data_IF_296010174250
#
_entry.id   IF_296010174250
#
_cell.length_a   1.000
_cell.length_b   1.000
_cell.length_c   1.000
_cell.angle_alpha   90.00
_cell.angle_beta   90.00
_cell.angle_gamma   90.00
#
_symmetry.space_group_name_H-M   'P 1'
#
loop_
_entity.id
_entity.type
_entity.pdbx_description
1 polymer ?
#
# COMPACT_ATOMS: atom_id res chain seq x y z
N UNK A 1 -21.61 -46.20 36.11
CA UNK A 1 -20.19 -45.50 36.23
C UNK A 1 -19.93 -44.94 34.25
N UNK A 2 -20.68 -45.68 33.45
CA UNK A 2 -20.33 -45.48 31.58
C UNK A 2 -20.93 -43.94 31.23
N UNK A 3 -22.28 -43.77 31.53
CA UNK A 3 -22.63 -42.36 31.37
C UNK A 3 -22.21 -41.25 31.34
N UNK A 4 -21.31 -40.55 32.62
CA UNK A 4 -20.46 -39.25 32.56
C UNK A 4 -19.15 -39.08 31.79
N UNK A 5 -18.79 -40.18 31.48
CA UNK A 5 -17.69 -40.77 30.19
C UNK A 5 -18.59 -40.37 28.81
N UNK A 6 -19.25 -40.60 28.68
CA UNK A 6 -19.98 -40.42 27.33
C UNK A 6 -20.30 -39.33 26.90
N UNK A 7 -21.09 -38.17 28.52
CA UNK A 7 -21.50 -37.24 28.43
C UNK A 7 -20.21 -36.33 28.29
N UNK A 8 -19.62 -36.62 28.68
CA UNK A 8 -18.18 -35.63 28.72
C UNK A 8 -17.49 -35.42 27.08
N UNK A 9 -17.41 -36.80 26.73
CA UNK A 9 -16.73 -36.69 25.43
C UNK A 9 -17.73 -35.90 24.20
N UNK A 10 -19.27 -36.81 24.68
CA UNK A 10 -19.79 -35.84 24.03
C UNK A 10 -19.87 -33.93 24.08
N UNK A 11 -19.19 -33.63 25.42
CA UNK A 11 -19.40 -31.84 25.59
C UNK A 11 -18.12 -31.63 24.76
N UNK A 12 -17.04 -32.73 24.61
CA UNK A 12 -16.08 -32.07 24.64
C UNK A 12 -16.31 -31.92 22.89
N UNK A 13 -16.62 -33.10 22.02
CA UNK A 13 -16.68 -33.03 20.69
C UNK A 13 -17.69 -31.87 20.04
N UNK A 14 -18.56 -31.27 21.17
CA UNK A 14 -19.28 -30.11 21.01
C UNK A 14 -18.51 -28.97 21.09
N UNK A 15 -17.63 -29.04 22.21
CA UNK A 15 -17.07 -27.64 22.12
C UNK A 15 -15.72 -27.80 21.29
N UNK A 16 -15.70 -28.61 20.66
CA UNK A 16 -14.00 -28.55 19.40
C UNK A 16 -14.44 -28.43 17.74
N UNK A 17 -16.25 -28.33 17.79
CA UNK A 17 -16.61 -28.04 16.84
C UNK A 17 -16.85 -26.50 16.71
N UNK A 18 -16.81 -25.57 17.40
CA UNK A 18 -17.05 -24.53 17.60
C UNK A 18 -15.77 -23.68 17.46
N UNK A 19 -14.69 -24.19 17.57
CA UNK A 19 -13.26 -23.38 17.43
C UNK A 19 -13.02 -23.50 15.75
N UNK A 20 -14.02 -24.32 15.00
CA UNK A 20 -13.62 -23.90 13.60
C UNK A 20 -14.46 -23.36 12.60
N UNK A 21 -14.78 -21.88 13.81
CA UNK A 21 -15.67 -20.89 12.83
C UNK A 21 -14.59 -20.56 12.55
N UNK A 22 -13.82 -20.62 11.21
CA UNK A 22 -12.86 -19.40 10.18
C UNK A 22 -13.44 -18.37 10.12
N UNK A 23 -12.25 -17.45 11.46
CA UNK A 23 -12.80 -15.93 11.46
C UNK A 23 -13.30 -15.43 10.54
N UNK A 24 -14.71 -15.20 10.09
CA UNK A 24 -15.18 -14.03 9.38
C UNK A 24 -14.99 -12.34 9.38
N UNK A 25 -14.03 -12.60 8.49
CA UNK A 25 -13.32 -11.13 8.48
C UNK A 25 -14.95 -10.25 8.25
N UNK A 26 -14.78 -9.22 9.34
CA UNK A 26 -15.72 -8.15 8.56
C UNK A 26 -16.02 -7.55 7.74
N UNK A 27 -16.88 -7.99 6.72
CA UNK A 27 -17.20 -7.42 5.61
C UNK A 27 -17.34 -5.80 5.46
N UNK A 28 -16.10 -5.44 5.47
CA UNK A 28 -15.76 -4.13 5.38
C UNK A 28 -16.83 -3.11 4.24
N UNK A 29 -16.89 -1.64 5.14
CA UNK A 29 -17.65 -0.78 4.10
C UNK A 29 -16.70 -0.71 2.87
N UNK A 30 -17.57 -0.91 1.92
CA UNK A 30 -16.97 -0.51 0.49
C UNK A 30 -16.07 0.30 0.40
N UNK A 31 -15.11 0.45 -0.23
CA UNK A 31 -14.11 2.04 -0.46
C UNK A 31 -15.47 2.88 -1.24
N UNK A 32 -15.17 3.89 -1.54
CA UNK A 32 -15.57 4.45 -2.45
C UNK A 32 -14.79 4.66 -4.18
N UNK A 33 -14.85 3.28 -5.08
CA UNK A 33 -14.22 3.00 -5.95
C UNK A 33 -13.93 3.48 -6.58
N UNK A 34 -15.27 4.74 -7.32
CA UNK A 34 -15.12 5.82 -8.16
C UNK A 34 -14.19 6.59 -8.10
N UNK A 35 -13.99 7.27 -6.79
CA UNK A 35 -13.49 8.35 -6.53
C UNK A 35 -11.91 8.03 -6.12
N UNK A 36 -11.51 6.63 -5.65
CA UNK A 36 -10.79 6.45 -5.80
C UNK A 36 -9.40 5.74 -7.06
N UNK A 37 -10.70 5.57 -7.93
CA UNK A 37 -9.74 5.49 -9.58
C UNK A 37 -9.95 6.40 -10.21
N UNK A 38 -10.42 7.98 -9.57
CA UNK A 38 -10.25 9.07 -10.25
C UNK A 38 -8.84 9.97 -9.50
N UNK A 39 -8.53 9.40 -8.15
CA UNK A 39 -7.70 9.97 -7.72
C UNK A 39 -6.30 8.96 -7.75
N UNK A 40 -6.65 8.10 -8.33
CA UNK A 40 -5.01 7.15 -8.19
C UNK A 40 -4.77 6.95 -9.98
N UNK A 41 -5.63 7.55 -10.74
CA UNK A 41 -5.02 7.60 -12.32
C UNK A 41 -4.80 9.06 -12.19
N UNK A 42 -5.03 10.50 -11.45
CA UNK A 42 -4.45 11.36 -10.91
C UNK A 42 -3.01 11.02 -10.74
N UNK A 43 -2.83 10.09 -9.55
CA UNK A 43 -1.54 10.08 -9.20
C UNK A 43 -0.35 9.26 -10.04
N UNK A 44 -1.09 8.82 -10.94
CA UNK A 44 -0.17 7.49 -12.02
C UNK A 44 0.53 9.31 -12.45
N UNK A 45 -0.28 10.40 -13.38
CA UNK A 45 0.18 11.29 -14.06
C UNK A 45 0.67 11.77 -13.22
N UNK A 46 0.42 12.61 -12.32
CA UNK A 46 2.00 13.18 -11.22
C UNK A 46 3.13 12.50 -10.84
N UNK A 47 2.70 10.73 -10.58
CA UNK A 47 4.49 10.12 -10.63
C UNK A 47 5.43 10.15 -12.07
N UNK A 48 4.88 10.62 -13.32
CA UNK A 48 5.29 10.39 -13.83
C UNK A 48 5.47 11.76 -14.23
N UNK A 49 5.21 13.38 -14.31
CA UNK A 49 5.49 14.78 -14.64
C UNK A 49 6.10 14.74 -13.25
N UNK A 50 6.61 13.85 -12.05
CA UNK A 50 7.13 14.46 -11.10
C UNK A 50 8.73 13.95 -11.22
N UNK A 51 8.70 12.99 -12.01
CA UNK A 51 10.45 12.07 -12.61
C UNK A 51 10.50 13.53 -13.36
N UNK A 52 11.89 13.89 -13.42
CA UNK A 52 12.75 14.79 -14.07
C UNK A 52 12.66 13.66 -15.45
N UNK A 53 12.61 14.79 -16.94
CA UNK A 53 13.71 14.17 -17.95
C UNK A 53 15.10 13.60 -17.76
N UNK A 54 15.26 12.88 -16.91
CA UNK A 54 16.59 12.19 -17.17
C UNK A 54 16.35 10.84 -17.85
N UNK A 55 16.72 11.05 -19.29
CA UNK A 55 15.86 10.27 -20.24
C UNK A 55 16.49 8.71 -20.13
N UNK A 56 16.06 7.86 -19.63
CA UNK A 56 16.29 6.39 -19.23
C UNK A 56 17.60 6.26 -19.03
N UNK A 57 18.46 7.40 -17.96
CA UNK A 57 19.71 6.98 -17.49
C UNK A 57 19.55 6.15 -16.95
N UNK A 58 19.00 4.73 -16.86
CA UNK A 58 18.91 3.49 -15.47
C UNK A 58 20.22 4.59 -14.57
N UNK A 59 19.65 5.02 -13.09
CA UNK A 59 20.87 4.93 -12.10
C UNK A 59 21.89 3.56 -12.06
N UNK A 60 22.50 3.60 -12.48
CA UNK A 60 23.59 2.38 -12.63
C UNK A 60 23.10 1.39 -11.50
N UNK A 61 22.22 0.30 -11.46
CA UNK A 61 22.00 -0.98 -10.45
C UNK A 61 23.33 -1.32 -9.23
N UNK A 62 22.98 -0.80 -8.52
CA UNK A 62 23.99 -0.43 -7.61
C UNK A 62 24.21 -2.18 -7.25
N UNK A 63 25.70 -2.85 -7.23
CA UNK A 63 26.32 -4.00 -6.88
C UNK A 63 25.99 -4.33 -5.75
N UNK A 64 24.79 -4.72 -5.30
CA UNK A 64 24.60 -4.87 -3.92
C UNK A 64 22.89 -4.76 -3.64
N UNK A 65 21.99 -4.04 -4.72
CA UNK A 65 20.49 -4.05 -4.37
C UNK A 65 20.10 -5.52 -4.63
N UNK A 66 20.70 -6.43 -4.94
CA UNK A 66 19.97 -8.19 -4.37
C UNK A 66 20.32 -8.43 -3.21
N UNK A 67 21.30 -8.22 -2.37
CA UNK A 67 22.37 -8.53 -0.99
C UNK A 67 22.00 -7.44 -0.14
N UNK A 68 21.15 -6.31 -0.36
CA UNK A 68 20.65 -5.27 0.60
C UNK A 68 19.37 -5.68 1.58
N UNK A 69 19.53 -5.75 2.77
CA UNK A 69 18.27 -5.71 3.34
C UNK A 69 17.26 -4.69 3.25
N UNK A 70 17.49 -3.48 2.36
CA UNK A 70 17.03 -2.33 2.21
C UNK A 70 15.65 -2.40 0.93
N UNK A 71 16.66 -3.15 0.13
CA UNK A 71 14.89 -2.90 -0.59
C UNK A 71 14.03 -4.27 0.34
N UNK A 72 13.91 -5.39 1.43
CA UNK A 72 12.89 -5.27 1.85
C UNK A 72 12.33 -4.55 2.58
N UNK A 73 12.31 -3.25 2.89
CA UNK A 73 12.15 -1.96 3.57
C UNK A 73 10.92 -1.15 3.25
N UNK A 74 10.98 -1.30 1.49
CA UNK A 74 9.98 -1.01 0.80
C UNK A 74 8.84 -1.79 0.54
N UNK A 75 7.16 -1.11 0.80
CA UNK A 75 6.20 -2.09 0.42
C UNK A 75 6.07 -2.45 -1.06
N UNK A 76 5.96 -3.35 -1.47
CA UNK A 76 5.14 -3.65 -2.76
C UNK A 76 4.18 -4.89 -2.53
N UNK A 77 3.15 -4.17 -3.49
CA UNK A 77 2.08 -5.25 -4.07
C UNK A 77 2.76 -6.63 -4.28
N UNK A 78 2.51 -7.53 -3.84
CA UNK A 78 3.26 -8.52 -3.95
C UNK A 78 2.34 -10.15 -3.98
N UNK A 79 2.19 -11.06 -5.24
CA UNK A 79 1.51 -11.90 -5.72
C UNK A 79 0.29 -12.64 -4.67
N UNK A 80 0.86 -12.70 -3.06
CA UNK A 80 -0.30 -13.15 -2.41
C UNK A 80 -0.75 -12.18 -1.48
N UNK A 81 -0.53 -10.65 -1.80
CA UNK A 81 -1.94 -9.78 -1.29
C UNK A 81 -3.36 -9.34 -2.01
N UNK A 82 -3.63 -10.60 -2.97
CA UNK A 82 -4.82 -10.53 -3.15
C UNK A 82 -5.42 -9.21 -4.31
N UNK A 83 -4.46 -8.50 -4.71
CA UNK A 83 -4.29 -7.57 -5.83
C UNK A 83 -4.82 -8.21 -7.20
N UNK A 84 -4.92 -9.20 -7.50
CA UNK A 84 -5.37 -9.91 -8.88
C UNK A 84 -6.55 -9.72 -8.77
N UNK A 85 -7.47 -9.70 -10.16
CA UNK A 85 -8.99 -9.98 -10.22
C UNK A 85 -9.92 -10.58 -9.21
N UNK A 86 -9.41 -11.79 -9.20
CA UNK A 86 -10.20 -13.16 -8.92
C UNK A 86 -9.80 -12.43 -7.45
N UNK A 87 -8.86 -12.16 -6.71
CA UNK A 87 -8.36 -11.86 -5.02
C UNK A 87 -9.48 -10.28 -4.69
N UNK A 88 -9.43 -9.31 -5.43
CA UNK A 88 -10.45 -8.31 -5.13
C UNK A 88 -11.91 -9.07 -5.62
N UNK A 89 -12.81 -10.01 -6.07
CA UNK A 89 -13.63 -10.18 -6.11
C UNK A 89 -14.16 -10.93 -4.83
N UNK A 90 -13.17 -11.91 -4.32
CA UNK A 90 -13.22 -12.84 -3.40
C UNK A 90 -13.46 -12.24 -1.58
N UNK A 91 -12.15 -11.02 -1.66
CA UNK A 91 -11.98 -10.27 -0.53
C UNK A 91 -11.06 -9.40 -0.94
N UNK A 92 -11.19 -8.22 -1.12
CA UNK A 92 -10.60 -7.23 -1.77
C UNK A 92 -9.92 -6.11 -0.36
N UNK A 93 -10.70 -6.80 0.71
CA UNK A 93 -9.73 -6.26 2.50
C UNK A 93 -8.41 -6.11 2.31
N UNK A 94 -7.50 -7.53 1.77
CA UNK A 94 -5.79 -7.58 2.40
C UNK A 94 -5.34 -6.91 1.16
N UNK A 95 -5.40 -6.55 -0.21
CA UNK A 95 -5.32 -5.59 -0.97
C UNK A 95 -5.46 -4.27 -0.48
N UNK A 96 -6.51 -3.82 0.00
CA UNK A 96 -6.64 -2.30 0.20
C UNK A 96 -6.23 -2.28 1.44
N UNK A 97 -6.22 -3.09 2.50
CA UNK A 97 -4.76 -2.66 3.59
C UNK A 97 -3.45 -2.43 2.80
N UNK A 98 -2.81 -3.90 1.49
CA UNK A 98 -1.80 -3.67 1.17
C UNK A 98 -1.36 -2.16 0.45
N UNK A 99 -2.34 -1.43 -0.59
CA UNK A 99 -2.41 -0.22 -0.65
C UNK A 99 -2.00 0.68 0.17
N UNK A 100 -3.23 1.15 1.09
CA UNK A 100 -3.06 2.03 1.98
C UNK A 100 -1.65 1.56 3.09
N UNK A 101 -1.13 0.60 3.39
CA UNK A 101 0.31 0.71 3.49
C UNK A 101 1.26 1.26 2.67
N UNK A 102 1.31 0.98 1.47
CA UNK A 102 2.27 1.69 0.75
C UNK A 102 1.82 3.09 0.54
N UNK A 103 0.39 3.56 0.43
CA UNK A 103 0.50 4.95 0.59
C UNK A 103 0.71 5.52 1.59
N UNK A 104 0.87 5.42 3.16
CA UNK A 104 1.21 5.51 3.91
C UNK A 104 2.96 5.89 3.99
N UNK A 105 3.58 5.02 3.37
CA UNK A 105 5.20 4.68 3.45
C UNK A 105 5.50 5.70 2.63
N UNK A 106 5.02 6.28 1.44
CA UNK A 106 5.44 7.19 0.14
C UNK A 106 5.00 8.44 0.66
N UNK A 107 3.42 8.71 1.48
CA UNK A 107 3.69 9.87 2.22
C UNK A 107 5.07 10.23 3.09
N UNK A 108 5.68 9.46 3.70
CA UNK A 108 6.49 10.02 4.80
C UNK A 108 7.38 9.89 3.97
N UNK A 109 8.11 9.22 3.31
CA UNK A 109 8.61 9.42 2.17
C UNK A 109 9.06 10.58 1.35
N UNK A 110 7.66 11.00 0.88
CA UNK A 110 8.21 12.03 0.02
C UNK A 110 7.67 13.70 1.30
N UNK A 111 7.55 13.52 2.51
CA UNK A 111 7.66 14.30 3.45
C UNK A 111 8.62 14.48 3.77
N UNK A 112 9.95 13.57 3.82
CA UNK A 112 10.92 13.64 4.47
C UNK A 112 12.08 14.80 4.09
N UNK A 113 13.00 15.00 4.36
CA UNK A 113 14.54 15.59 4.00
C UNK A 113 15.24 15.34 2.56
N UNK A 114 14.90 13.77 2.25
CA UNK A 114 14.77 13.49 0.98
C UNK A 114 14.11 14.43 0.19
N UNK A 115 12.92 14.83 0.09
CA UNK A 115 11.93 15.63 -0.75
C UNK A 115 12.19 17.07 -0.24
N UNK A 116 12.57 17.33 0.87
CA UNK A 116 11.94 18.96 1.63
C UNK A 116 13.34 19.40 1.86
N UNK A 117 14.63 18.59 2.14
CA UNK A 117 15.78 19.14 2.12
C UNK A 117 16.65 19.37 0.91
N UNK A 118 17.93 20.46 0.92
CA UNK A 118 18.75 20.82 -0.48
C UNK A 118 18.83 19.06 -1.32
N UNK A 119 19.09 19.42 -2.38
CA UNK A 119 18.54 20.76 -3.45
C UNK A 119 17.16 20.84 -3.10
N UNK A 120 16.52 22.17 -2.75
CA UNK A 120 15.39 22.50 -2.52
C UNK A 120 14.27 22.37 -3.95
N UNK A 121 12.96 21.66 -3.60
CA UNK A 121 12.20 21.57 -4.72
C UNK A 121 11.58 23.05 -4.88
N UNK A 122 10.68 23.40 -5.73
CA UNK A 122 9.80 24.27 -5.48
C UNK A 122 8.44 23.74 -4.77
N UNK A 123 7.78 24.81 -4.12
CA UNK A 123 6.67 24.59 -3.20
C UNK A 123 5.66 23.95 -3.32
N UNK A 124 5.40 24.95 -4.92
CA UNK A 124 3.85 24.27 -5.27
C UNK A 124 4.40 23.19 -7.14
N UNK A 125 5.50 22.42 -7.06
CA UNK A 125 5.55 21.40 -7.93
C UNK A 125 4.99 20.18 -8.07
N UNK A 126 5.27 19.71 -8.80
CA UNK A 126 4.61 18.40 -8.87
C UNK A 126 4.79 17.29 -8.03
N UNK A 127 5.74 17.07 -7.44
CA UNK A 127 6.26 16.38 -6.19
C UNK A 127 5.42 16.83 -4.86
N UNK A 128 5.14 18.17 -4.56
CA UNK A 128 3.88 18.53 -3.57
C UNK A 128 2.86 18.19 -4.32
N UNK A 129 2.26 18.03 -5.15
CA UNK A 129 0.52 17.77 -5.98
C UNK A 129 0.79 16.22 -5.77
N UNK A 130 1.46 15.71 -5.48
CA UNK A 130 1.65 14.02 -5.61
C UNK A 130 1.68 13.53 -3.99
N UNK A 131 2.28 13.90 -3.47
CA UNK A 131 2.38 14.58 -2.02
C UNK A 131 0.92 14.44 -1.64
N UNK A 132 0.17 15.42 -1.73
CA UNK A 132 -1.09 15.93 -1.54
C UNK A 132 -1.46 14.99 -1.67
N UNK A 133 -1.77 14.49 -3.09
CA UNK A 133 -3.23 13.25 -3.61
C UNK A 133 -2.49 12.05 -2.83
N UNK A 134 -1.75 11.81 -2.29
CA UNK A 134 -1.01 10.33 -1.97
C UNK A 134 -2.13 10.51 -0.40
N UNK A 135 -1.94 11.55 0.52
CA UNK A 135 -2.41 11.80 1.04
C UNK A 135 -4.04 11.84 1.46
N UNK A 136 -5.02 12.03 0.03
CA UNK A 136 -6.57 12.27 -0.24
C UNK A 136 -6.81 10.73 -0.56
N UNK A 137 -6.36 10.54 -1.48
CA UNK A 137 -6.51 8.85 -1.63
C UNK A 137 -6.25 7.56 -0.25
N UNK A 138 -4.96 7.77 0.54
CA UNK A 138 -5.15 7.83 1.55
C UNK A 138 -6.37 7.72 2.70
N UNK A 139 -6.45 8.94 2.96
CA UNK A 139 -7.79 9.26 3.43
C UNK A 139 -9.37 8.56 3.08
N UNK A 140 -9.60 8.59 1.65
CA UNK A 140 -10.44 7.82 0.87
C UNK A 140 -10.77 6.20 1.48
N UNK A 141 -9.54 5.83 1.57
CA UNK A 141 -9.46 4.45 2.21
C UNK A 141 -9.51 3.79 3.61
N UNK A 142 -9.03 4.99 4.50
CA UNK A 142 -9.68 4.92 5.90
C UNK A 142 -11.35 5.13 5.88
N UNK A 143 -12.30 4.14 5.53
CA UNK A 143 -14.04 3.94 6.15
C UNK A 143 -14.04 3.84 7.74
N UNK A 144 -14.92 4.17 7.96
CA UNK A 144 -15.23 4.23 9.42
C UNK A 144 -15.31 3.04 9.54
N UNK A 145 -14.63 2.33 10.67
CA UNK A 145 -14.55 0.79 10.87
C UNK A 145 -13.30 0.54 10.50
N UNK A 146 -12.28 0.70 9.76
CA UNK A 146 -11.23 0.26 9.82
C UNK A 146 -10.16 0.67 10.11
N UNK A 147 -10.00 0.17 11.70
CA UNK A 147 -8.61 0.63 12.15
C UNK A 147 -7.28 -0.75 11.28
N UNK A 148 -6.84 0.00 10.42
CA UNK A 148 -5.88 -0.36 10.13
C UNK A 148 -4.72 -0.26 10.74
N UNK A 149 -3.62 -1.76 10.80
CA UNK A 149 -2.73 -1.85 11.93
C UNK A 149 -1.82 -0.77 11.97
N UNK A 150 -0.86 -1.00 13.17
CA UNK A 150 -0.17 0.46 13.32
C UNK A 150 0.65 0.88 12.26
N UNK A 151 0.53 2.42 12.22
CA UNK A 151 1.22 2.64 10.89
C UNK A 151 3.30 2.47 11.15
N UNK A 152 3.39 1.63 10.43
CA UNK A 152 4.85 1.03 10.12
C UNK A 152 5.48 2.50 9.78
N UNK A 153 6.24 3.29 10.42
CA UNK A 153 6.71 4.31 9.96
C UNK A 153 8.49 3.80 9.47
N UNK A 154 8.96 4.45 8.31
CA UNK A 154 9.87 4.16 7.88
C UNK A 154 10.93 4.52 8.56
N UNK A 155 12.08 4.12 9.02
CA UNK A 155 13.01 4.09 9.79
C UNK A 155 14.13 5.08 9.11
N UNK A 156 13.31 6.51 8.78
CA UNK A 156 13.93 7.45 7.88
C UNK A 156 15.64 8.10 8.55
N UNK A 157 16.55 7.54 8.32
CA UNK A 157 17.75 8.21 8.70
C UNK A 157 17.91 9.44 7.86
N UNK A 158 18.70 10.62 8.34
CA UNK A 158 19.07 11.98 7.39
C UNK A 158 20.18 11.65 6.27
N UNK A 159 19.53 12.32 5.22
CA UNK A 159 20.60 12.16 3.83
C UNK A 159 21.15 12.84 3.82
N UNK A 160 22.36 12.90 3.23
CA UNK A 160 23.20 13.94 2.38
C UNK A 160 22.76 14.42 0.82
N UNK A 161 22.92 15.52 0.49
CA UNK A 161 22.15 16.30 -0.01
C UNK A 161 22.67 15.67 -1.44
N UNK A 162 23.75 15.46 -1.66
CA UNK A 162 24.45 14.08 -3.06
C UNK A 162 23.20 12.76 -3.70
N UNK A 163 22.91 12.34 -1.67
CA UNK A 163 22.43 10.73 -2.00
C UNK A 163 20.72 11.41 -2.06
N UNK A 164 20.52 12.32 -1.63
CA UNK A 164 19.05 13.14 -2.40
C UNK A 164 18.83 13.26 -3.77
N UNK A 165 19.78 13.39 -4.65
CA UNK A 165 19.93 14.14 -5.96
C UNK A 165 19.53 12.25 -6.74
N UNK A 166 20.26 10.87 -5.88
CA UNK A 166 20.30 9.85 -6.91
C UNK A 166 18.92 8.68 -6.04
N UNK A 167 18.21 9.63 -4.39
CA UNK A 167 17.17 8.69 -4.16
C UNK A 167 15.80 8.86 -4.32
N UNK A 168 16.38 10.47 -4.75
CA UNK A 168 14.69 10.85 -5.74
C UNK A 168 14.03 10.27 -7.10
N UNK A 169 15.12 9.82 -8.12
CA UNK A 169 14.79 8.85 -8.89
C UNK A 169 13.89 8.11 -8.65
N UNK A 170 14.76 6.57 -8.06
CA UNK A 170 14.82 5.65 -7.37
C UNK A 170 13.27 5.91 -6.86
N UNK A 171 13.45 6.19 -5.78
CA UNK A 171 11.73 6.73 -4.96
C UNK A 171 10.78 6.56 -5.89
N UNK A 172 10.58 7.76 -6.92
CA UNK A 172 9.56 8.14 -7.64
C UNK A 172 9.72 6.85 -8.94
N UNK A 173 10.17 5.96 -9.19
CA UNK A 173 10.65 5.73 -9.97
C UNK A 173 9.67 4.24 -9.47
N UNK A 174 10.22 3.52 -7.94
CA UNK A 174 9.32 2.59 -7.56
C UNK A 174 7.90 3.03 -7.13
N UNK A 175 7.57 4.02 -6.80
CA UNK A 175 6.44 4.84 -6.67
C UNK A 175 5.35 4.46 -7.48
N UNK A 176 5.99 5.12 -8.85
CA UNK A 176 5.17 4.56 -10.45
C UNK A 176 4.77 3.12 -10.84
N UNK A 177 5.56 2.18 -10.04
CA UNK A 177 5.38 1.12 -10.06
C UNK A 177 4.05 0.48 -9.58
N UNK A 178 4.10 0.97 -8.19
CA UNK A 178 3.20 0.76 -6.99
C UNK A 178 1.77 1.82 -7.31
N UNK A 179 1.65 3.20 -7.85
CA UNK A 179 0.34 3.87 -8.03
C UNK A 179 -0.23 2.74 -9.71
N UNK A 180 0.59 2.71 -10.32
CA UNK A 180 0.03 1.85 -11.41
C UNK A 180 -0.51 0.45 -11.23
N UNK A 181 -0.53 -0.78 -10.34
CA UNK A 181 -0.94 -1.94 -9.77
C UNK A 181 -2.33 -1.04 -8.91
N UNK A 182 -2.27 0.23 -7.65
CA UNK A 182 -3.28 0.60 -7.20
C UNK A 182 -4.65 1.37 -8.16
N UNK A 183 -3.69 1.79 -9.22
CA UNK A 183 -4.92 2.45 -10.20
C UNK A 183 -5.72 1.50 -10.92
N UNK A 184 -4.81 -0.14 -11.29
CA UNK A 184 -5.95 -1.00 -11.93
C UNK A 184 -6.53 -1.89 -10.71
N UNK A 185 -6.48 -1.83 -9.96
CA UNK A 185 -7.24 -2.35 -8.61
C UNK A 185 -8.27 -1.21 -8.39
N UNK A 186 -8.11 -0.02 -8.27
CA UNK A 186 -9.13 0.67 -8.45
C UNK A 186 -10.14 1.03 -9.84
N UNK A 187 -9.52 0.91 -10.98
CA UNK A 187 -10.65 0.77 -11.97
C UNK A 187 -10.91 -0.39 -12.30
N UNK A 188 -10.57 -1.60 -11.87
CA UNK A 188 -11.30 -2.74 -11.86
C UNK A 188 -12.54 -2.70 -10.70
N UNK A 189 -12.38 -2.38 -9.63
CA UNK A 189 -13.73 -2.68 -8.58
C UNK A 189 -14.47 -1.39 -8.84
N UNK A 190 -13.82 -0.45 -9.42
CA UNK A 190 -14.95 0.17 -10.29
C UNK A 190 -16.24 -0.17 -11.02
N UNK A 191 -15.85 -0.60 -11.73
CA UNK A 191 -16.37 -1.37 -13.21
C UNK A 191 -16.61 -2.78 -12.78
N UNK A 192 -16.49 -3.48 -11.65
CA UNK A 192 -16.82 -5.04 -11.18
C UNK A 192 -17.80 -5.11 -10.15
N UNK A 193 -17.36 -3.99 -8.60
CA UNK A 193 -17.74 -4.16 -7.63
C UNK A 193 -18.39 -3.17 -7.13
N UNK A 194 -18.56 -1.69 -7.82
CA UNK A 194 -19.42 -1.04 -7.62
C UNK A 194 -20.92 -1.42 -7.59
N UNK A 195 -21.87 -1.31 -6.93
CA UNK A 195 -23.55 -0.98 -6.78
C UNK A 195 -24.10 -0.75 -7.80
#
# INVERSE_FOLDING_TARGET
>A
MLGSRAMMLLLLLLLTCWTTQGRAVPKGSSPAWARCQQLSQRLCTLAWSAHPPTGHVDLPREVGEEEDETTNDVPHIQCEDGCDPQGLRDNSQSCLQRIHQGLVFYEKLLGSDIFTGEPSLLPDGPVSQLHASLLGLRQLLQTEGHHWAAEQTPSLSPSQPWQRLLLRPKILRSLQAFVAVAARVFAHGAATLSP
#
